data_IF_263310748607
#
_entry.id   IF_263310748607
#
_cell.length_a   1.000
_cell.length_b   1.000
_cell.length_c   1.000
_cell.angle_alpha   90.00
_cell.angle_beta   90.00
_cell.angle_gamma   90.00
#
_symmetry.space_group_name_H-M   'P 1'
#
loop_
_entity.id
_entity.type
_entity.pdbx_description
1 polymer ?
#
# COMPACT_ATOMS: atom_id res chain seq x y z
N UNK A 1 -30.53 -2.53 -40.97
CA UNK A 1 -30.22 -1.79 -41.96
C UNK A 1 -29.11 -0.59 -41.69
N UNK A 2 -27.82 -1.23 -41.98
CA UNK A 2 -26.68 -0.11 -41.45
C UNK A 2 -26.24 1.18 -43.00
N UNK A 3 -26.08 2.37 -42.07
CA UNK A 3 -25.18 3.02 -42.36
C UNK A 3 -24.60 4.22 -41.78
N UNK A 4 -23.90 3.92 -41.09
CA UNK A 4 -23.10 5.30 -40.41
C UNK A 4 -21.36 4.93 -40.54
N UNK A 5 -20.73 5.21 -41.76
CA UNK A 5 -19.05 4.67 -42.24
C UNK A 5 -18.95 6.40 -41.14
N UNK A 6 -18.13 5.89 -40.42
CA UNK A 6 -17.31 6.86 -39.40
C UNK A 6 -16.59 7.72 -40.13
N UNK A 7 -16.13 8.79 -40.91
CA UNK A 7 -15.16 9.23 -41.50
C UNK A 7 -14.03 8.94 -40.39
N UNK A 8 -12.84 8.65 -41.34
CA UNK A 8 -11.81 9.07 -40.31
C UNK A 8 -10.72 9.67 -39.51
N UNK A 9 -11.36 9.45 -38.04
CA UNK A 9 -10.82 10.62 -37.05
C UNK A 9 -9.04 10.58 -37.59
N UNK A 10 -9.39 12.23 -38.77
CA UNK A 10 -7.93 12.24 -38.73
C UNK A 10 -7.43 13.00 -37.58
N UNK A 11 -5.78 12.04 -37.08
CA UNK A 11 -5.21 12.11 -36.07
C UNK A 11 -4.34 13.80 -36.97
N UNK A 12 -4.97 14.04 -36.44
CA UNK A 12 -3.88 16.25 -37.14
C UNK A 12 -2.85 15.90 -36.91
N UNK A 13 -2.37 16.43 -38.45
CA UNK A 13 -1.00 16.44 -38.23
C UNK A 13 0.49 16.51 -38.13
N UNK A 14 0.07 17.15 -36.53
CA UNK A 14 0.98 16.97 -35.88
C UNK A 14 0.72 16.18 -34.30
N UNK A 15 -0.11 15.46 -34.78
CA UNK A 15 0.35 14.59 -32.92
C UNK A 15 1.66 13.86 -32.97
N UNK A 16 2.05 13.71 -31.65
CA UNK A 16 3.11 12.74 -31.99
C UNK A 16 2.68 11.18 -31.12
N UNK A 17 3.25 10.37 -32.32
CA UNK A 17 2.07 9.00 -32.19
C UNK A 17 3.06 8.42 -31.00
N UNK A 18 2.06 7.69 -30.08
CA UNK A 18 2.66 6.24 -29.27
C UNK A 18 3.27 4.99 -29.65
N UNK A 19 4.60 5.24 -29.48
CA UNK A 19 5.50 3.52 -29.89
C UNK A 19 4.58 2.43 -29.19
N UNK A 20 4.33 1.49 -30.35
CA UNK A 20 3.98 0.13 -29.04
C UNK A 20 5.10 -0.86 -29.27
N UNK A 21 5.01 -1.81 -28.77
CA UNK A 21 6.18 -3.25 -28.60
C UNK A 21 5.08 -4.44 -28.04
N UNK A 22 5.49 -5.54 -28.99
CA UNK A 22 5.26 -6.93 -28.54
C UNK A 22 5.83 -7.27 -27.47
N UNK A 23 4.96 -7.76 -26.29
CA UNK A 23 5.94 -8.43 -25.30
C UNK A 23 5.32 -9.77 -25.09
N UNK A 24 6.71 -10.57 -25.19
CA UNK A 24 6.29 -11.81 -24.78
C UNK A 24 7.06 -12.23 -23.48
N UNK A 25 5.69 -12.99 -22.77
CA UNK A 25 6.41 -13.87 -21.36
C UNK A 25 6.12 -15.39 -21.86
N UNK A 26 6.79 -16.48 -21.07
CA UNK A 26 6.72 -17.46 -21.38
C UNK A 26 5.78 -17.97 -19.57
N UNK A 27 4.85 -18.84 -19.32
CA UNK A 27 4.74 -19.25 -17.71
C UNK A 27 4.77 -20.31 -17.78
N UNK A 28 5.45 -20.65 -16.66
CA UNK A 28 6.42 -22.58 -16.50
C UNK A 28 5.20 -22.59 -15.58
N UNK A 29 4.86 -23.95 -15.64
CA UNK A 29 3.90 -24.92 -14.53
C UNK A 29 4.96 -24.79 -13.24
N UNK A 30 3.88 -25.96 -12.22
CA UNK A 30 4.75 -25.82 -10.68
C UNK A 30 6.13 -26.67 -10.35
N UNK A 31 6.52 -27.44 -11.76
CA UNK A 31 7.72 -28.08 -12.18
C UNK A 31 8.76 -27.70 -12.76
N UNK A 32 8.64 -26.11 -13.43
CA UNK A 32 9.38 -24.96 -13.62
C UNK A 32 9.80 -25.35 -15.60
N UNK A 33 8.61 -26.16 -15.79
CA UNK A 33 8.44 -26.81 -17.09
C UNK A 33 7.68 -25.01 -17.94
N UNK A 34 7.56 -24.68 -19.52
CA UNK A 34 6.81 -24.02 -20.01
C UNK A 34 5.49 -24.33 -20.22
N UNK A 35 4.50 -23.43 -19.56
CA UNK A 35 3.29 -24.27 -20.05
C UNK A 35 2.25 -23.20 -20.49
N UNK A 36 2.28 -22.11 -21.04
CA UNK A 36 1.81 -20.73 -21.98
C UNK A 36 2.67 -19.72 -21.94
N UNK A 37 2.30 -20.00 -23.29
CA UNK A 37 3.22 -18.24 -24.44
C UNK A 37 2.68 -17.48 -24.11
N UNK A 38 2.61 -16.07 -23.51
CA UNK A 38 1.90 -15.21 -23.81
C UNK A 38 2.37 -13.99 -24.94
N UNK A 39 1.89 -13.91 -25.67
CA UNK A 39 2.19 -12.26 -26.34
C UNK A 39 1.39 -11.40 -26.08
N UNK A 40 1.62 -9.65 -25.35
CA UNK A 40 0.59 -9.06 -25.75
C UNK A 40 1.42 -7.77 -26.52
N UNK A 41 0.68 -6.66 -26.97
CA UNK A 41 0.80 -5.49 -27.79
C UNK A 41 0.38 -4.81 -26.92
N UNK A 42 1.67 -3.45 -26.62
CA UNK A 42 1.62 -2.96 -25.43
C UNK A 42 1.85 -1.30 -25.76
N UNK A 43 1.09 -0.68 -25.47
CA UNK A 43 1.69 1.05 -25.85
C UNK A 43 2.69 0.98 -24.65
N UNK A 44 3.70 1.79 -25.45
CA UNK A 44 5.17 2.74 -25.00
C UNK A 44 4.44 3.84 -23.86
N UNK A 45 3.55 3.62 -23.23
CA UNK A 45 3.17 4.90 -22.13
C UNK A 45 4.27 5.84 -20.99
N UNK A 46 5.23 5.29 -20.94
CA UNK A 46 6.28 5.56 -20.10
C UNK A 46 7.10 7.03 -20.59
N UNK A 47 6.94 7.24 -22.45
CA UNK A 47 7.96 8.52 -22.73
C UNK A 47 7.25 9.76 -22.35
N UNK A 48 6.30 9.40 -22.11
CA UNK A 48 5.09 10.81 -22.20
C UNK A 48 6.01 11.73 -20.68
N UNK A 49 6.12 12.76 -20.25
CA UNK A 49 6.31 13.81 -19.27
C UNK A 49 4.91 14.60 -18.72
N UNK A 50 4.92 14.53 -17.90
CA UNK A 50 4.00 15.24 -17.23
C UNK A 50 3.99 16.41 -17.66
N UNK A 51 3.18 17.58 -18.28
CA UNK A 51 3.28 18.88 -18.04
C UNK A 51 3.52 19.60 -19.74
N UNK A 52 4.78 18.37 -19.81
CA UNK A 52 5.06 18.72 -21.44
C UNK A 52 4.27 18.32 -22.37
N UNK A 53 4.10 16.75 -22.51
CA UNK A 53 3.49 15.94 -24.02
C UNK A 53 2.49 14.90 -23.32
N UNK A 54 2.20 15.25 -21.89
CA UNK A 54 0.81 14.03 -21.37
C UNK A 54 -0.52 14.45 -22.33
N UNK A 55 -0.57 15.22 -22.99
CA UNK A 55 -2.17 15.43 -23.48
C UNK A 55 -1.99 15.62 -24.72
N UNK A 56 -0.52 15.14 -25.93
CA UNK A 56 -0.37 15.50 -27.14
C UNK A 56 -0.14 14.36 -27.50
N UNK A 57 0.24 13.51 -27.12
CA UNK A 57 0.73 12.37 -27.35
C UNK A 57 -0.59 10.97 -27.68
N UNK A 58 -1.19 10.40 -28.95
CA UNK A 58 -2.20 9.66 -28.90
C UNK A 58 -1.48 8.44 -29.35
N UNK A 59 -2.16 7.22 -29.19
CA UNK A 59 -1.76 5.84 -29.49
C UNK A 59 -2.77 5.97 -31.09
N UNK A 60 -2.03 5.14 -32.05
CA UNK A 60 -2.87 4.77 -33.58
C UNK A 60 -4.24 4.44 -33.15
N UNK A 61 -5.10 5.05 -33.95
CA UNK A 61 -6.61 5.07 -33.59
C UNK A 61 -6.85 2.71 -34.25
N UNK A 62 -7.15 2.45 -32.72
CA UNK A 62 -7.67 0.76 -32.83
C UNK A 62 -9.17 1.25 -32.48
N UNK A 63 -9.80 0.11 -33.32
CA UNK A 63 -11.17 0.22 -32.84
C UNK A 63 -11.60 -0.60 -31.62
N UNK A 64 -10.46 -1.35 -31.35
CA UNK A 64 -10.39 -1.99 -29.85
C UNK A 64 -9.64 -1.37 -28.88
N UNK A 65 -9.77 -1.58 -27.47
CA UNK A 65 -9.65 -1.23 -26.85
C UNK A 65 -7.78 -1.98 -26.07
N UNK A 66 -6.75 -1.18 -25.79
CA UNK A 66 -5.82 -1.94 -26.54
C UNK A 66 -4.78 -1.79 -24.58
N UNK A 67 -4.64 -2.91 -24.60
CA UNK A 67 -4.00 -3.35 -22.81
C UNK A 67 -3.12 -2.26 -22.50
N UNK A 68 -2.92 -1.57 -21.36
CA UNK A 68 -2.48 -0.79 -21.06
C UNK A 68 -2.19 0.66 -21.44
N UNK A 69 -3.46 1.22 -21.85
CA UNK A 69 -3.90 2.54 -22.14
C UNK A 69 -5.10 2.70 -20.92
N UNK A 70 -5.32 3.94 -20.89
CA UNK A 70 -5.91 4.29 -19.43
C UNK A 70 -7.27 4.33 -19.44
N UNK A 71 -7.90 4.22 -20.84
CA UNK A 71 -9.55 3.57 -21.26
C UNK A 71 -9.54 2.33 -21.04
N UNK A 72 -8.53 1.35 -21.60
CA UNK A 72 -9.08 0.20 -21.91
C UNK A 72 -9.86 -0.31 -20.79
N UNK A 73 -9.25 -0.42 -19.43
CA UNK A 73 -10.21 -0.69 -18.35
C UNK A 73 -11.58 -0.40 -18.44
N UNK A 74 -11.64 0.63 -18.53
CA UNK A 74 -13.20 1.44 -18.36
C UNK A 74 -14.09 0.77 -19.73
N UNK A 75 -13.60 0.86 -20.96
CA UNK A 75 -14.10 0.21 -22.47
C UNK A 75 -14.78 -1.41 -21.53
N UNK A 76 -13.38 -1.87 -20.92
CA UNK A 76 -13.59 -3.37 -20.14
C UNK A 76 -14.83 -3.69 -19.55
N UNK A 77 -14.44 -2.85 -18.16
CA UNK A 77 -15.93 -2.78 -17.60
C UNK A 77 -16.78 -2.55 -18.08
N UNK A 78 -17.04 -1.63 -19.05
CA UNK A 78 -18.56 -1.17 -19.63
C UNK A 78 -19.05 -2.09 -20.34
N UNK A 79 -18.48 -3.23 -20.90
CA UNK A 79 -18.86 -4.12 -21.67
C UNK A 79 -19.51 -5.57 -20.75
N UNK A 80 -18.50 -5.76 -19.98
CA UNK A 80 -18.43 -6.63 -18.56
C UNK A 80 -19.83 -6.11 -17.55
N UNK A 81 -20.11 -4.84 -17.30
CA UNK A 81 -21.69 -4.53 -16.69
C UNK A 81 -22.44 -4.84 -17.46
N UNK A 82 -22.48 -3.76 -19.13
CA UNK A 82 -23.62 -4.27 -19.68
C UNK A 82 -24.15 -5.79 -19.86
N UNK A 83 -23.07 -7.11 -19.73
CA UNK A 83 -23.68 -8.23 -20.40
C UNK A 83 -23.84 -8.94 -18.75
N UNK A 84 -23.69 -8.12 -17.24
CA UNK A 84 -23.94 -8.65 -16.30
C UNK A 84 -25.28 -8.05 -15.93
N UNK A 85 -25.76 -6.91 -17.00
CA UNK A 85 -27.21 -6.29 -16.39
C UNK A 85 -27.95 -7.11 -17.99
N UNK A 86 -27.47 -7.92 -18.63
CA UNK A 86 -28.23 -8.57 -19.39
C UNK A 86 -28.57 -9.86 -19.01
N UNK A 87 -27.83 -10.68 -18.20
CA UNK A 87 -27.83 -11.22 -17.05
C UNK A 87 -28.93 -11.74 -16.23
N UNK A 88 -28.98 -10.88 -15.53
CA UNK A 88 -30.04 -10.20 -14.46
C UNK A 88 -29.37 -9.64 -13.15
N UNK A 89 -27.69 -9.22 -13.34
CA UNK A 89 -27.37 -8.95 -12.21
C UNK A 89 -27.53 -7.04 -12.04
N UNK A 90 -27.93 -6.81 -10.85
CA UNK A 90 -27.60 -5.20 -11.02
C UNK A 90 -26.34 -4.78 -9.62
N UNK A 91 -26.04 -3.24 -9.97
CA UNK A 91 -24.53 -3.17 -9.41
C UNK A 91 -25.24 -2.97 -8.08
N UNK A 92 -24.39 -3.19 -7.26
CA UNK A 92 -24.38 -2.28 -5.64
C UNK A 92 -24.56 -1.06 -5.60
N UNK A 93 -25.52 -0.17 -4.48
CA UNK A 93 -25.11 1.48 -4.44
C UNK A 93 -23.54 1.28 -3.33
N UNK A 94 -23.30 0.39 -2.88
CA UNK A 94 -22.34 0.91 -2.23
C UNK A 94 -20.64 0.68 -2.95
N UNK A 95 -20.67 -0.35 -4.25
CA UNK A 95 -19.52 -0.65 -4.77
C UNK A 95 -19.82 -1.01 -5.79
N UNK A 96 -19.49 -0.31 -7.18
CA UNK A 96 -19.28 -0.78 -8.44
C UNK A 96 -18.98 -1.84 -9.00
N UNK A 97 -18.25 -2.61 -8.61
CA UNK A 97 -17.47 -3.81 -8.63
C UNK A 97 -18.35 -5.18 -8.06
N UNK A 98 -19.28 -4.96 -7.10
CA UNK A 98 -19.92 -5.74 -7.07
C UNK A 98 -21.14 -5.81 -7.53
N UNK A 99 -22.02 -6.64 -7.76
CA UNK A 99 -23.30 -6.82 -8.31
C UNK A 99 -23.75 -8.34 -8.07
N UNK A 100 -24.97 -8.06 -8.06
CA UNK A 100 -25.94 -8.69 -7.26
C UNK A 100 -26.83 -9.52 -8.19
N UNK A 101 -27.71 -10.39 -7.66
CA UNK A 101 -28.82 -10.97 -8.31
C UNK A 101 -29.27 -12.25 -7.55
N UNK A 102 -31.00 -12.10 -7.85
CA UNK A 102 -31.67 -12.60 -6.83
C UNK A 102 -31.97 -12.10 -5.42
N UNK A 103 -32.08 -12.61 -4.03
CA UNK A 103 -32.55 -12.33 -3.22
C UNK A 103 -32.53 -13.60 -2.11
N UNK A 104 -32.45 -13.43 -0.77
CA UNK A 104 -32.88 -14.19 -0.34
C UNK A 104 -31.65 -15.69 -0.01
N UNK A 105 -31.87 -16.71 -0.04
CA UNK A 105 -31.47 -17.97 -0.54
C UNK A 105 -31.11 -18.25 -2.15
N UNK A 106 -31.45 -17.44 -2.55
CA UNK A 106 -31.23 -17.28 -4.22
C UNK A 106 -30.41 -16.24 -4.67
N UNK A 107 -29.67 -15.73 -3.41
CA UNK A 107 -28.49 -14.34 -3.33
C UNK A 107 -27.61 -15.24 -4.49
N UNK A 108 -26.91 -14.19 -5.26
CA UNK A 108 -26.14 -14.53 -6.14
C UNK A 108 -25.19 -13.31 -6.08
N UNK A 109 -23.77 -13.33 -5.64
CA UNK A 109 -22.90 -12.04 -5.27
C UNK A 109 -21.97 -11.95 -6.08
N UNK A 110 -21.65 -11.12 -7.19
CA UNK A 110 -20.40 -11.25 -8.57
C UNK A 110 -19.32 -10.05 -8.21
N UNK A 111 -18.48 -10.22 -7.14
CA UNK A 111 -17.14 -9.09 -7.28
C UNK A 111 -15.99 -9.51 -8.29
N UNK A 112 -15.99 -8.43 -9.14
CA UNK A 112 -15.10 -8.05 -10.59
C UNK A 112 -13.97 -7.22 -9.63
N UNK A 113 -12.96 -8.11 -9.84
CA UNK A 113 -11.30 -7.18 -10.17
C UNK A 113 -10.40 -7.45 -11.37
N UNK A 114 -11.12 -6.18 -12.38
CA UNK A 114 -10.33 -5.93 -13.77
C UNK A 114 -10.84 -7.40 -14.60
N UNK A 115 -10.02 -8.35 -14.79
CA UNK A 115 -10.06 -9.68 -15.01
C UNK A 115 -10.61 -10.45 -14.62
N UNK A 116 -10.86 -10.52 -13.19
CA UNK A 116 -10.92 -11.95 -12.16
C UNK A 116 -11.90 -11.30 -11.55
N UNK A 117 -12.99 -12.58 -11.62
CA UNK A 117 -14.06 -12.14 -10.80
C UNK A 117 -14.53 -13.66 -10.04
N UNK A 118 -15.20 -13.24 -8.95
CA UNK A 118 -15.47 -14.26 -7.69
C UNK A 118 -17.12 -13.82 -7.22
N UNK A 119 -17.37 -15.12 -7.66
CA UNK A 119 -18.69 -15.71 -7.54
C UNK A 119 -19.17 -16.30 -5.95
N UNK A 120 -20.39 -15.80 -4.98
CA UNK A 120 -20.85 -16.07 -4.20
C UNK A 120 -22.01 -16.88 -4.19
N UNK A 121 -22.57 -17.77 -3.86
CA UNK A 121 -23.94 -18.17 -3.93
C UNK A 121 -24.24 -19.32 -2.79
N UNK A 122 -25.35 -19.60 -2.30
CA UNK A 122 -25.78 -20.60 -1.05
C UNK A 122 -26.13 -21.87 -2.18
N UNK A 123 -26.30 -22.31 -3.56
CA UNK A 123 -26.45 -23.21 -4.76
C UNK A 123 -25.23 -23.01 -5.52
N UNK A 124 -24.74 -24.31 -5.83
CA UNK A 124 -23.85 -24.55 -7.11
C UNK A 124 -24.64 -24.26 -8.32
N UNK A 125 -25.72 -24.96 -8.43
CA UNK A 125 -26.29 -24.67 -9.82
C UNK A 125 -26.48 -23.09 -9.92
N UNK A 126 -26.84 -22.18 -8.77
CA UNK A 126 -26.91 -20.57 -9.17
C UNK A 126 -25.47 -20.30 -10.02
N UNK A 127 -24.29 -20.65 -9.33
CA UNK A 127 -22.90 -20.33 -9.88
C UNK A 127 -22.98 -21.18 -11.13
N UNK A 128 -23.56 -22.34 -11.81
CA UNK A 128 -23.03 -22.72 -12.21
C UNK A 128 -24.29 -22.40 -13.86
N UNK A 129 -25.24 -21.80 -13.62
CA UNK A 129 -25.92 -21.10 -14.57
C UNK A 129 -25.11 -19.97 -15.23
N UNK A 130 -24.71 -18.94 -13.46
CA UNK A 130 -23.87 -17.83 -13.75
C UNK A 130 -22.81 -17.78 -14.82
N UNK A 131 -22.24 -19.15 -14.54
CA UNK A 131 -20.76 -19.18 -15.20
C UNK A 131 -21.04 -19.63 -16.87
N UNK A 132 -22.22 -20.00 -16.94
CA UNK A 132 -22.40 -21.03 -18.67
C UNK A 132 -23.09 -19.86 -19.23
N UNK A 133 -23.80 -18.86 -18.54
CA UNK A 133 -23.91 -17.62 -19.44
C UNK A 133 -23.11 -16.49 -19.31
N UNK A 134 -22.22 -16.56 -18.73
CA UNK A 134 -20.64 -15.42 -18.53
C UNK A 134 -19.96 -16.21 -20.09
N UNK A 135 -19.80 -17.73 -20.04
CA UNK A 135 -18.94 -18.48 -20.91
C UNK A 135 -19.81 -17.85 -22.13
N UNK A 136 -20.38 -17.91 -22.56
CA UNK A 136 -21.48 -17.63 -23.78
C UNK A 136 -20.67 -16.34 -24.33
N UNK A 137 -20.43 -14.99 -23.44
CA UNK A 137 -20.40 -13.66 -23.78
C UNK A 137 -18.92 -13.66 -23.88
N UNK A 138 -17.85 -14.44 -22.93
CA UNK A 138 -16.61 -14.34 -22.58
C UNK A 138 -15.68 -15.42 -22.71
N UNK A 139 -14.58 -15.31 -23.36
CA UNK A 139 -13.73 -16.38 -22.64
C UNK A 139 -12.99 -16.53 -21.16
N UNK A 140 -13.75 -17.23 -20.34
CA UNK A 140 -13.50 -17.45 -19.34
C UNK A 140 -12.92 -18.65 -18.94
N UNK A 141 -12.13 -18.99 -18.20
CA UNK A 141 -11.92 -20.06 -17.52
C UNK A 141 -12.23 -20.29 -16.09
N UNK A 142 -13.07 -21.45 -15.50
CA UNK A 142 -13.50 -21.45 -14.31
C UNK A 142 -12.11 -21.77 -13.70
N UNK A 143 -11.67 -21.55 -12.13
CA UNK A 143 -10.74 -22.42 -11.70
C UNK A 143 -11.63 -23.17 -10.18
N UNK A 144 -12.80 -23.27 -10.28
CA UNK A 144 -13.56 -23.96 -8.85
C UNK A 144 -13.29 -23.26 -8.15
N UNK A 145 -13.23 -24.00 -6.60
CA UNK A 145 -13.37 -23.51 -5.51
C UNK A 145 -12.09 -22.47 -4.94
N UNK A 146 -12.71 -20.73 -4.64
CA UNK A 146 -11.81 -20.01 -4.33
C UNK A 146 -11.25 -20.38 -3.37
N UNK A 147 -9.74 -20.62 -3.52
CA UNK A 147 -9.00 -20.54 -2.30
C UNK A 147 -7.28 -19.36 -2.75
N UNK A 148 -7.63 -18.90 -3.35
CA UNK A 148 -6.70 -17.73 -3.88
C UNK A 148 -7.19 -16.83 -4.61
N UNK A 149 -7.12 -15.57 -4.37
CA UNK A 149 -7.62 -14.10 -5.07
C UNK A 149 -7.07 -12.96 -4.59
N UNK A 150 -6.68 -12.72 -5.80
CA UNK A 150 -5.33 -10.82 -5.82
C UNK A 150 -4.51 -10.66 -4.60
N UNK A 151 -3.93 -11.85 -4.15
CA UNK A 151 -2.94 -11.73 -3.22
C UNK A 151 -3.36 -12.83 -1.88
N UNK A 152 -4.57 -13.08 -2.11
CA UNK A 152 -5.10 -13.43 -0.53
C UNK A 152 -5.38 -15.12 -0.58
N UNK A 153 -4.62 -16.01 0.32
CA UNK A 153 -5.50 -16.83 0.16
C UNK A 153 -6.55 -16.93 0.93
N UNK A 154 -7.51 -17.81 0.56
CA UNK A 154 -8.61 -17.81 1.33
C UNK A 154 -8.42 -19.60 1.55
N UNK A 155 -9.22 -19.66 3.17
CA UNK A 155 -9.07 -20.41 3.86
C UNK A 155 -10.75 -20.70 4.47
N UNK A 156 -11.71 -21.75 4.64
CA UNK A 156 -12.59 -22.06 5.15
C UNK A 156 -13.37 -22.76 5.56
N UNK A 157 -14.37 -23.14 7.02
CA UNK A 157 -14.89 -24.64 7.56
C UNK A 157 -16.38 -23.72 7.45
N UNK A 158 -17.23 -24.57 6.53
CA UNK A 158 -18.63 -24.35 6.15
C UNK A 158 -19.43 -24.85 7.56
N UNK A 159 -19.13 -25.83 7.99
CA UNK A 159 -19.33 -26.75 9.09
C UNK A 159 -19.35 -26.20 10.68
N UNK A 160 -18.10 -24.82 10.61
CA UNK A 160 -17.70 -24.53 11.63
C UNK A 160 -17.83 -23.21 11.80
N UNK A 161 -18.00 -22.36 10.72
CA UNK A 161 -18.74 -21.26 10.06
C UNK A 161 -17.62 -20.19 10.16
N UNK A 162 -16.44 -20.65 10.17
CA UNK A 162 -15.06 -19.38 10.08
C UNK A 162 -14.29 -19.40 8.51
N UNK A 163 -14.21 -18.33 8.24
CA UNK A 163 -13.46 -17.45 7.36
C UNK A 163 -11.94 -17.11 7.31
N UNK A 164 -10.98 -17.63 6.44
CA UNK A 164 -9.38 -17.37 7.09
C UNK A 164 -8.79 -16.72 5.76
N UNK A 165 -8.33 -15.17 6.43
CA UNK A 165 -7.99 -14.73 4.76
C UNK A 165 -6.73 -14.68 5.27
N UNK A 166 -5.53 -14.86 5.01
CA UNK A 166 -4.14 -14.55 4.26
C UNK A 166 -3.02 -14.54 3.53
N UNK A 167 -1.88 -14.08 3.57
CA UNK A 167 -0.54 -13.82 2.40
C UNK A 167 0.20 -14.95 2.73
N UNK A 168 -0.21 -15.94 3.39
CA UNK A 168 1.33 -16.87 4.31
C UNK A 168 2.15 -17.13 3.04
N UNK A 169 2.07 -17.84 1.91
CA UNK A 169 2.46 -17.73 0.64
C UNK A 169 3.85 -16.46 0.32
N UNK A 170 3.53 -15.43 0.63
CA UNK A 170 3.69 -13.64 0.23
C UNK A 170 4.57 -13.76 1.19
N UNK A 171 4.53 -14.05 2.29
CA UNK A 171 5.40 -14.19 3.92
C UNK A 171 7.02 -14.92 3.54
N UNK A 172 6.14 -16.37 3.18
CA UNK A 172 7.29 -16.95 3.13
C UNK A 172 8.21 -16.84 1.95
N UNK A 173 8.23 -16.49 0.70
CA UNK A 173 8.32 -16.14 -0.10
C UNK A 173 9.52 -14.69 0.21
N UNK A 174 9.00 -13.80 1.39
CA UNK A 174 9.58 -12.77 1.35
C UNK A 174 10.82 -13.61 2.58
N UNK A 175 10.33 -14.43 3.62
CA UNK A 175 11.16 -14.63 4.56
C UNK A 175 12.35 -15.91 3.76
N UNK A 176 12.25 -16.58 2.81
CA UNK A 176 13.07 -17.37 1.99
C UNK A 176 13.90 -16.11 1.40
N UNK A 177 13.49 -15.22 0.12
CA UNK A 177 13.99 -14.26 -0.16
C UNK A 177 15.12 -13.26 0.81
N UNK A 178 15.28 -13.23 1.82
CA UNK A 178 15.54 -12.46 2.66
C UNK A 178 16.78 -13.35 4.02
N UNK A 179 16.53 -14.42 3.66
CA UNK A 179 16.83 -15.62 4.64
C UNK A 179 16.62 -15.74 6.00
N UNK A 180 15.17 -14.92 6.20
CA UNK A 180 14.59 -15.34 7.41
C UNK A 180 14.45 -16.29 8.30
N UNK A 181 15.39 -16.67 8.98
CA UNK A 181 15.57 -17.67 9.84
C UNK A 181 14.91 -18.04 10.96
N UNK A 182 14.18 -18.73 11.59
CA UNK A 182 13.36 -18.72 13.19
C UNK A 182 13.93 -18.64 14.19
N UNK A 183 15.47 -18.49 14.23
CA UNK A 183 16.53 -18.04 14.76
C UNK A 183 16.64 -16.69 15.29
N UNK A 184 15.90 -16.07 14.36
CA UNK A 184 16.13 -14.13 13.78
C UNK A 184 15.12 -13.72 14.30
N UNK A 185 14.04 -14.61 14.74
CA UNK A 185 12.62 -13.76 15.52
C UNK A 185 13.26 -14.10 16.65
N UNK A 186 13.30 -12.65 17.35
CA UNK A 186 13.82 -12.72 18.63
C UNK A 186 13.08 -13.05 19.50
N UNK A 187 13.19 -14.28 21.30
CA UNK A 187 12.30 -14.54 21.92
C UNK A 187 11.44 -13.00 23.11
N UNK A 188 11.65 -11.65 21.96
CA UNK A 188 11.11 -10.62 22.68
C UNK A 188 9.77 -10.89 22.81
N UNK A 189 9.48 -10.34 24.07
CA UNK A 189 7.87 -9.85 23.89
C UNK A 189 7.23 -8.55 22.82
N UNK A 190 6.46 -9.17 21.94
CA UNK A 190 5.73 -8.13 21.40
C UNK A 190 5.45 -6.64 21.56
N UNK A 191 6.47 -6.06 21.85
CA UNK A 191 6.60 -4.92 22.83
C UNK A 191 6.89 -3.64 21.52
N UNK A 192 6.01 -2.75 21.16
CA UNK A 192 6.83 -1.70 20.29
C UNK A 192 7.36 -0.51 21.34
N UNK A 193 8.13 0.06 19.78
CA UNK A 193 9.02 1.10 20.38
C UNK A 193 9.46 1.91 19.58
N UNK A 194 9.74 3.12 19.16
CA UNK A 194 10.07 4.06 18.08
C UNK A 194 10.85 4.99 18.49
N UNK A 195 12.11 5.45 17.80
CA UNK A 195 13.28 6.43 17.69
C UNK A 195 12.56 7.35 17.04
N UNK A 196 12.47 8.63 16.96
CA UNK A 196 12.52 10.07 16.07
C UNK A 196 13.73 10.74 16.13
N UNK A 197 14.40 11.11 15.02
CA UNK A 197 15.02 12.13 14.87
C UNK A 197 14.79 13.12 14.08
N UNK A 198 15.53 14.63 13.42
CA UNK A 198 15.58 15.54 12.93
C UNK A 198 16.79 15.80 12.30
N UNK A 199 17.06 16.62 11.46
CA UNK A 199 18.49 17.32 10.67
C UNK A 199 17.49 18.75 10.49
N UNK A 200 18.19 20.06 11.02
CA UNK A 200 17.04 20.76 10.67
C UNK A 200 17.93 22.32 9.80
N UNK A 201 17.18 22.48 9.40
CA UNK A 201 17.66 23.40 8.01
C UNK A 201 19.00 22.60 7.00
N UNK A 202 18.84 21.37 6.46
CA UNK A 202 19.84 20.53 6.25
C UNK A 202 19.90 20.36 4.72
N UNK A 203 18.19 20.64 3.94
CA UNK A 203 18.55 20.97 2.59
C UNK A 203 19.07 22.19 1.92
N UNK A 204 19.62 22.55 1.09
CA UNK A 204 20.29 23.35 0.55
C UNK A 204 19.79 24.69 -0.27
N UNK A 205 18.96 23.84 -0.64
CA UNK A 205 18.05 24.67 -1.84
C UNK A 205 16.85 25.47 -0.66
N UNK A 206 16.00 25.06 -0.10
CA UNK A 206 14.94 25.97 0.92
C UNK A 206 15.08 25.59 2.23
N UNK A 207 16.37 25.29 3.04
CA UNK A 207 16.91 25.09 4.26
C UNK A 207 15.81 24.78 5.06
N UNK A 208 15.00 23.22 4.64
CA UNK A 208 14.23 22.66 5.24
C UNK A 208 14.58 21.29 5.43
N UNK A 209 14.20 20.70 6.69
CA UNK A 209 14.71 20.04 8.06
C UNK A 209 14.31 18.53 6.98
N UNK A 210 15.24 17.64 7.08
CA UNK A 210 14.63 16.04 6.84
C UNK A 210 14.24 15.39 8.24
N UNK A 211 13.15 14.59 8.34
CA UNK A 211 12.91 14.02 10.11
C UNK A 211 12.81 12.46 9.18
N UNK A 212 13.12 11.77 10.79
CA UNK A 212 13.40 9.97 10.17
C UNK A 212 12.54 9.84 11.57
N UNK A 213 11.66 8.52 11.30
CA UNK A 213 11.52 7.53 12.45
C UNK A 213 11.79 6.08 12.18
N UNK A 214 12.09 5.43 13.01
CA UNK A 214 12.08 3.99 13.14
C UNK A 214 11.36 3.36 14.36
N UNK A 215 10.37 2.56 13.48
CA UNK A 215 9.58 1.63 14.58
C UNK A 215 9.93 0.45 14.89
N UNK A 216 9.57 -0.10 16.19
CA UNK A 216 10.76 -1.72 15.98
C UNK A 216 9.68 -2.21 16.90
N UNK A 217 9.49 -3.51 16.66
CA UNK A 217 8.65 -4.68 17.64
C UNK A 217 9.59 -5.77 17.13
N UNK A 218 9.31 -6.47 18.93
CA UNK A 218 10.38 -7.53 18.84
C UNK A 218 11.56 -7.83 18.75
N UNK A 219 12.38 -6.23 18.58
CA UNK A 219 13.66 -5.90 18.62
C UNK A 219 14.20 -6.19 17.48
N UNK A 220 13.04 -5.45 16.16
CA UNK A 220 13.34 -5.75 15.03
C UNK A 220 12.89 -4.34 14.36
N UNK A 221 12.76 -3.98 12.96
CA UNK A 221 12.21 -2.61 12.66
C UNK A 221 11.00 -2.96 11.80
N UNK A 222 9.98 -2.26 12.14
CA UNK A 222 8.52 -2.86 11.28
C UNK A 222 8.03 -1.82 10.99
N UNK A 223 8.44 -0.28 10.23
CA UNK A 223 8.00 0.56 9.77
C UNK A 223 9.42 1.73 10.19
N UNK A 224 9.52 2.43 9.02
CA UNK A 224 10.73 3.31 9.18
C UNK A 224 10.09 4.40 7.91
N UNK A 225 10.72 5.83 8.61
CA UNK A 225 10.60 6.57 7.13
C UNK A 225 12.02 7.77 7.39
N UNK A 226 12.36 8.09 5.79
CA UNK A 226 13.06 8.96 6.03
C UNK A 226 12.28 10.11 5.21
N UNK A 227 12.37 11.69 5.32
CA UNK A 227 11.79 12.39 4.78
C UNK A 227 11.84 13.72 4.65
N UNK A 228 12.04 14.82 3.59
CA UNK A 228 12.07 16.20 3.61
C UNK A 228 10.54 16.41 4.35
N UNK A 229 10.68 17.42 5.69
CA UNK A 229 9.61 17.80 6.15
C UNK A 229 8.86 19.07 5.41
N UNK A 230 7.71 18.93 5.15
CA UNK A 230 6.66 19.85 4.23
C UNK A 230 6.85 20.87 4.60
N UNK A 231 6.95 20.96 6.03
CA UNK A 231 6.96 22.50 6.85
C UNK A 231 8.15 23.23 7.65
N UNK A 232 8.49 24.58 7.39
CA UNK A 232 9.45 24.70 7.35
C UNK A 232 9.67 24.77 9.09
N UNK A 233 10.89 24.13 9.69
CA UNK A 233 10.93 24.50 11.40
C UNK A 233 11.83 25.89 11.54
N UNK A 234 11.27 26.73 12.69
CA UNK A 234 12.29 27.58 13.03
C UNK A 234 13.43 27.55 13.91
N UNK A 235 13.32 26.10 14.13
CA UNK A 235 14.29 25.39 14.89
C UNK A 235 14.84 24.27 15.17
N UNK A 236 15.85 24.07 15.44
CA UNK A 236 15.87 22.28 16.01
C UNK A 236 15.51 21.43 16.78
N UNK A 237 14.50 22.52 17.89
CA UNK A 237 13.50 21.91 18.73
C UNK A 237 12.08 21.85 17.54
N UNK A 238 12.03 22.17 17.11
CA UNK A 238 10.81 22.21 16.28
C UNK A 238 10.61 20.88 14.92
N UNK A 239 11.97 21.35 14.23
CA UNK A 239 12.42 20.06 13.42
C UNK A 239 11.99 18.71 14.11
N UNK A 240 12.84 18.38 15.69
CA UNK A 240 12.45 17.21 16.36
C UNK A 240 11.34 16.88 17.00
N UNK A 241 10.56 18.27 16.85
CA UNK A 241 9.19 17.87 17.45
C UNK A 241 8.43 17.12 16.34
N UNK A 242 8.44 17.78 14.93
CA UNK A 242 7.88 17.04 14.14
C UNK A 242 8.27 16.12 13.59
N UNK A 243 9.35 15.28 13.74
CA UNK A 243 9.48 14.30 14.08
C UNK A 243 8.83 13.09 14.82
N UNK A 244 9.00 13.54 15.99
CA UNK A 244 8.16 12.59 16.96
C UNK A 244 6.81 12.71 16.86
N UNK A 245 6.08 13.67 16.40
CA UNK A 245 4.87 13.63 15.77
C UNK A 245 4.46 13.21 15.38
N UNK A 246 5.58 12.79 13.44
CA UNK A 246 5.27 12.00 12.83
C UNK A 246 5.10 10.49 13.27
N UNK A 247 6.29 9.92 14.26
CA UNK A 247 6.46 8.89 14.51
C UNK A 247 4.94 8.72 15.43
N UNK A 248 4.82 9.33 15.91
CA UNK A 248 3.87 8.97 17.40
C UNK A 248 2.69 8.66 16.53
N UNK A 249 1.95 9.13 15.10
CA UNK A 249 1.24 9.26 14.39
C UNK A 249 1.86 7.56 13.40
N UNK A 250 2.15 7.05 13.53
CA UNK A 250 2.82 5.91 12.87
C UNK A 250 2.55 4.71 13.91
N UNK A 251 2.75 5.21 15.24
CA UNK A 251 3.29 4.15 16.37
C UNK A 251 1.50 3.68 16.76
N UNK A 252 0.86 5.00 16.87
CA UNK A 252 -1.17 5.27 17.02
C UNK A 252 -1.35 3.74 16.05
N UNK A 253 -1.25 4.07 14.73
CA UNK A 253 -1.87 2.90 13.66
C UNK A 253 -0.66 1.44 14.09
N UNK A 254 0.29 1.30 14.31
CA UNK A 254 0.98 0.10 15.02
C UNK A 254 0.39 -0.11 16.11
N UNK A 255 -0.11 0.35 16.99
CA UNK A 255 -0.35 -0.19 18.13
C UNK A 255 -2.50 -0.94 18.14
N UNK A 256 -3.29 -0.21 16.96
CA UNK A 256 -4.46 -0.88 16.88
C UNK A 256 -3.91 -1.98 15.75
N UNK A 257 -3.35 -2.04 14.83
CA UNK A 257 -2.81 -3.53 14.47
C UNK A 257 -2.50 -4.60 14.85
N UNK A 258 -1.36 -4.18 15.68
CA UNK A 258 -1.11 -5.03 17.15
C UNK A 258 -1.96 -5.52 17.80
N UNK A 259 -2.92 -4.96 17.93
CA UNK A 259 -4.54 -5.09 18.62
C UNK A 259 -4.88 -5.90 18.05
N UNK A 260 -5.47 -5.49 16.82
CA UNK A 260 -5.88 -6.80 15.77
C UNK A 260 -5.46 -8.01 15.68
N UNK A 261 -4.26 -7.95 15.78
CA UNK A 261 -3.66 -9.40 15.77
C UNK A 261 -3.29 -9.96 17.12
N UNK A 262 -4.17 -9.60 18.14
CA UNK A 262 -3.84 -10.23 19.40
C UNK A 262 -3.00 -9.89 20.12
N UNK A 263 -1.76 -8.94 20.08
CA UNK A 263 -0.47 -8.07 20.85
C UNK A 263 -1.33 -6.59 21.14
N UNK A 264 -2.08 -6.06 21.96
CA UNK A 264 -2.15 -5.40 22.44
C UNK A 264 -1.12 -5.17 23.36
N UNK A 265 -0.65 -3.48 23.33
CA UNK A 265 -0.18 -2.63 23.64
C UNK A 265 -0.87 -1.97 25.24
N UNK A 266 -0.63 -2.52 26.06
CA UNK A 266 -1.45 -2.36 27.64
C UNK A 266 -0.92 -0.82 28.39
N UNK A 267 0.96 -0.84 28.35
CA UNK A 267 1.27 0.40 28.51
C UNK A 267 1.62 1.29 27.67
N UNK A 268 2.27 2.78 28.38
CA UNK A 268 2.50 3.55 27.45
C UNK A 268 3.61 3.72 26.72
N UNK A 269 3.65 3.69 24.95
CA UNK A 269 4.86 3.08 24.07
C UNK A 269 5.39 4.07 24.23
N UNK A 270 7.00 3.10 24.10
CA UNK A 270 8.04 4.44 24.28
C UNK A 270 8.26 5.02 22.86
N UNK A 271 8.42 6.05 22.99
CA UNK A 271 9.11 7.41 22.08
C UNK A 271 10.23 8.34 22.01
N UNK A 272 11.42 8.07 21.65
CA UNK A 272 12.89 7.95 21.76
C UNK A 272 13.25 9.28 21.27
N UNK A 273 13.56 9.84 21.54
CA UNK A 273 14.32 11.65 20.91
C UNK A 273 15.55 11.80 21.52
N UNK A 274 16.37 12.54 21.25
CA UNK A 274 17.92 12.85 21.62
C UNK A 274 17.54 14.21 22.14
N UNK A 275 16.37 14.96 21.73
CA UNK A 275 16.15 16.25 21.51
C UNK A 275 15.06 16.29 23.45
N UNK A 276 15.61 17.09 24.22
CA UNK A 276 15.26 17.24 25.74
C UNK A 276 14.16 18.36 25.77
N UNK A 277 14.60 19.27 24.66
CA UNK A 277 13.70 20.33 24.00
C UNK A 277 12.48 19.99 23.47
N UNK A 278 12.23 19.12 22.48
CA UNK A 278 11.09 18.66 22.04
C UNK A 278 10.40 17.69 22.92
N UNK A 279 10.89 17.04 24.00
CA UNK A 279 10.37 15.80 24.87
C UNK A 279 10.06 17.31 25.65
N UNK A 280 10.50 18.20 26.80
CA UNK A 280 9.48 19.07 27.06
C UNK A 280 9.18 19.56 26.56
N UNK A 281 8.10 20.03 25.24
CA UNK A 281 7.15 20.43 24.99
C UNK A 281 6.02 19.71 24.46
N UNK A 282 6.89 18.17 24.20
CA UNK A 282 5.69 17.14 24.28
C UNK A 282 4.88 17.02 25.86
N UNK A 283 5.50 17.35 26.68
CA UNK A 283 5.21 16.96 28.09
C UNK A 283 4.46 18.76 29.16
N UNK A 284 5.13 19.21 28.69
CA UNK A 284 4.63 20.57 29.40
C UNK A 284 3.68 21.71 28.48
N UNK A 285 3.31 22.30 28.91
CA UNK A 285 1.52 23.40 28.71
C UNK A 285 2.16 24.58 27.98
N UNK A 286 3.65 25.20 28.31
CA UNK A 286 3.94 26.35 27.94
C UNK A 286 4.35 26.47 26.78
N UNK A 287 3.05 27.10 26.17
CA UNK A 287 3.22 27.51 24.34
C UNK A 287 4.19 28.74 24.69
N UNK A 288 5.29 28.80 24.44
CA UNK A 288 5.51 30.08 24.14
C UNK A 288 5.40 30.72 22.93
N UNK A 289 4.92 31.87 22.90
CA UNK A 289 4.41 32.75 21.45
C UNK A 289 5.08 32.58 20.05
N UNK A 290 5.63 31.71 20.28
CA UNK A 290 6.74 31.75 18.70
C UNK A 290 6.32 30.70 18.18
N UNK A 291 5.19 29.68 18.12
CA UNK A 291 4.76 28.48 17.66
C UNK A 291 3.73 28.57 17.40
N UNK A 292 2.86 29.27 17.29
CA UNK A 292 1.37 29.52 16.94
C UNK A 292 1.24 29.00 15.45
N UNK A 293 2.13 28.64 14.66
CA UNK A 293 2.30 27.77 13.49
C UNK A 293 1.71 26.46 13.67
N UNK A 294 2.80 26.10 14.56
CA UNK A 294 2.52 24.03 14.69
C UNK A 294 1.16 23.82 15.46
N UNK A 295 0.48 24.63 16.53
CA UNK A 295 -0.36 24.62 17.57
C UNK A 295 -1.01 23.37 17.64
N UNK A 296 -1.41 22.97 16.44
CA UNK A 296 -2.01 21.53 15.68
C UNK A 296 -1.47 20.20 16.61
N UNK A 297 -0.10 19.97 15.63
CA UNK A 297 0.44 19.00 16.05
C UNK A 297 1.05 18.99 17.25
N UNK A 298 1.26 20.42 18.40
CA UNK A 298 1.49 20.06 19.68
C UNK A 298 0.40 19.62 20.53
N UNK A 299 -0.99 20.25 20.32
CA UNK A 299 -1.97 19.30 20.97
C UNK A 299 -2.13 18.26 21.02
N UNK A 300 -1.66 17.33 19.58
CA UNK A 300 -2.37 16.52 19.59
C UNK A 300 -1.26 15.59 20.35
N UNK A 301 -0.29 15.57 19.61
CA UNK A 301 1.38 14.84 20.38
C UNK A 301 0.88 15.01 21.77
N UNK A 302 0.50 15.84 22.14
CA UNK A 302 0.59 16.04 24.42
C UNK A 302 -0.65 15.35 24.36
N UNK A 303 -1.66 15.43 23.57
CA UNK A 303 -2.83 14.35 24.49
C UNK A 303 -2.35 13.39 24.57
N UNK A 304 -1.79 12.51 23.32
CA UNK A 304 -1.72 11.61 23.87
C UNK A 304 -0.70 11.16 24.44
N UNK A 305 -0.25 11.83 25.03
CA UNK A 305 0.96 11.49 26.14
C UNK A 305 0.54 11.80 27.16
N UNK A 306 -0.57 12.90 27.26
CA UNK A 306 -1.53 12.72 28.45
C UNK A 306 -2.46 11.76 28.93
N UNK A 307 -2.70 11.14 27.48
CA UNK A 307 -3.40 9.80 28.20
C UNK A 307 -2.89 8.63 28.05
N UNK A 308 -1.55 8.69 28.47
CA UNK A 308 -0.88 7.84 28.77
C UNK A 308 -0.41 6.69 27.16
N UNK A 309 -1.19 7.13 26.09
CA UNK A 309 -0.87 6.19 25.09
C UNK A 309 0.74 6.20 24.55
N UNK A 310 1.39 6.92 24.78
CA UNK A 310 2.95 7.54 24.48
C UNK A 310 4.07 7.83 25.56
N UNK A 311 5.21 7.23 25.75
CA UNK A 311 5.66 8.14 26.62
C UNK A 311 6.94 8.84 26.34
N UNK A 312 7.56 9.84 25.54
CA UNK A 312 8.26 10.71 25.51
C UNK A 312 9.99 10.29 25.99
N UNK A 313 10.44 9.35 25.69
CA UNK A 313 12.16 9.41 26.60
C UNK A 313 13.13 9.60 25.85
N UNK A 314 14.07 10.71 26.46
CA UNK A 314 15.44 11.12 26.21
C UNK A 314 16.37 9.99 26.22
N UNK A 315 16.93 10.05 25.03
CA UNK A 315 18.49 8.73 24.33
C UNK A 315 19.24 9.92 24.19
N UNK A 316 20.74 8.69 24.51
CA UNK A 316 21.92 9.64 23.61
C UNK A 316 22.03 9.57 22.50
N UNK A 317 22.95 10.61 21.72
CA UNK A 317 22.52 10.43 20.63
C UNK A 317 23.58 9.21 20.28
N UNK A 318 24.41 8.92 20.58
CA UNK A 318 24.86 7.34 20.73
C UNK A 318 24.52 6.10 20.51
N UNK A 319 23.05 6.51 21.00
CA UNK A 319 21.53 5.55 21.41
C UNK A 319 20.52 5.74 20.14
N UNK A 320 20.91 6.75 19.09
CA UNK A 320 19.73 7.32 18.29
C UNK A 320 19.76 6.13 17.20
N UNK A 321 18.86 5.24 17.00
CA UNK A 321 19.34 4.55 15.61
C UNK A 321 18.28 5.09 14.35
N UNK A 322 17.59 6.27 14.99
CA UNK A 322 17.02 7.17 13.88
C UNK A 322 18.14 8.19 12.92
N UNK A 323 18.94 8.15 13.32
CA UNK A 323 20.43 8.91 12.92
C UNK A 323 20.51 8.92 11.48
N UNK A 324 20.55 7.46 11.48
CA UNK A 324 21.28 7.13 9.95
C UNK A 324 20.04 7.24 9.14
N UNK A 325 18.90 7.66 9.45
CA UNK A 325 17.90 8.05 8.72
C UNK A 325 17.80 9.77 8.11
N UNK A 326 17.89 10.60 8.98
CA UNK A 326 18.12 11.29 8.84
C UNK A 326 19.51 12.08 8.44
N UNK A 327 20.80 11.95 8.96
CA UNK A 327 22.23 12.46 9.06
C UNK A 327 23.22 11.36 7.77
N UNK A 328 24.00 12.07 6.92
CA UNK A 328 24.69 11.63 6.51
C UNK A 328 26.22 10.58 7.21
N UNK A 329 25.97 9.54 7.89
CA UNK A 329 27.19 9.31 9.15
C UNK A 329 28.26 8.75 8.29
N UNK A 330 29.22 8.65 9.34
CA UNK A 330 30.58 8.09 8.99
C UNK A 330 30.31 6.63 9.15
N UNK A 331 31.38 5.38 8.37
CA UNK A 331 30.81 4.38 8.69
C UNK A 331 30.73 3.59 10.54
N UNK A 332 31.34 4.39 11.04
CA UNK A 332 31.46 3.45 12.56
C UNK A 332 30.38 4.00 13.44
N UNK A 333 30.02 5.05 13.37
CA UNK A 333 28.31 5.58 13.42
C UNK A 333 26.75 5.27 12.96
N UNK A 334 27.12 4.81 11.29
CA UNK A 334 25.85 4.16 10.44
C UNK A 334 26.16 2.38 10.70
N UNK A 335 27.02 2.06 11.34
CA UNK A 335 27.12 0.51 11.41
C UNK A 335 26.48 0.04 12.79
N UNK A 336 26.56 1.03 13.85
CA UNK A 336 26.14 1.24 15.06
C UNK A 336 24.79 1.56 15.94
N UNK A 337 24.11 2.37 14.01
CA UNK A 337 22.40 2.56 14.12
C UNK A 337 21.91 1.25 13.42
N UNK A 338 22.56 0.80 12.29
CA UNK A 338 21.96 -0.45 11.74
C UNK A 338 21.97 -1.83 12.82
N UNK A 339 23.23 -1.61 13.38
CA UNK A 339 23.00 -3.03 14.61
C UNK A 339 22.24 -2.55 15.78
N UNK A 340 21.90 -0.94 16.73
CA UNK A 340 20.34 -1.00 16.94
C UNK A 340 19.55 -1.26 16.49
N UNK A 341 19.07 -0.67 15.06
CA UNK A 341 18.06 -1.17 14.89
C UNK A 341 17.64 -2.83 14.58
N UNK A 342 18.61 -3.77 15.26
CA UNK A 342 18.51 -5.22 14.93
C UNK A 342 18.33 -5.34 13.56
N UNK A 343 19.40 -4.87 12.73
CA UNK A 343 19.78 -5.31 11.16
C UNK A 343 21.11 -5.93 11.31
N UNK A 344 20.99 -7.22 10.92
CA UNK A 344 22.68 -8.21 10.21
C UNK A 344 23.19 -7.58 9.11
N UNK A 345 24.10 -7.48 8.49
CA UNK A 345 24.63 -7.99 7.07
C UNK A 345 25.29 -9.40 7.30
N UNK A 346 24.44 -10.27 6.37
CA UNK A 346 24.99 -11.70 5.90
C UNK A 346 26.17 -11.47 5.41
#
# INVERSE_FOLDING_TARGET
MWPHAVRHATVARNHVLTKCKWLAKIKTDEKGEPSVYKSRLVAKGFQQKEKEDYKEVFAPNCYKAIYGLKQAPRCWYNRLASALEGIGFRASACDESLFLMGEGESLVLLLVYVDDILLFSSSDKEIDGVQQKLTEQFKCKSLGEARYYLGMHIERDTERGWLKLHQGQYINTLAEKYSLQEERLGEGNVFLSCFADATWASEHEDSSSVGGYICMVGGGPVSWRSKKQSETALSSVESEYMAMFHAAKEMIWLRRLLKEIGHEQTCATPLFSDSKGAIAMARNAVLHGLNKHMRIKWHWLRKEVKLGTLDPIYVKTQQQPADFLTKRLAEEPHWRCVRMAGMSLN
#
